data_IF_396446651534
#
_entry.id   IF_396446651534
#
_cell.length_a   1.000
_cell.length_b   1.000
_cell.length_c   1.000
_cell.angle_alpha   90.00
_cell.angle_beta   90.00
_cell.angle_gamma   90.00
#
_symmetry.space_group_name_H-M   'P 1'
#
loop_
_entity.id
_entity.type
_entity.pdbx_description
1 polymer ?
#
# COMPACT_ATOMS: atom_id res chain seq x y z
N UNK A 1 -17.63 -2.99 16.06
CA UNK A 1 -16.29 -2.41 15.26
C UNK A 1 -15.89 -3.77 14.45
N UNK A 2 -15.41 -3.60 13.15
CA UNK A 2 -14.86 -4.68 11.92
C UNK A 2 -13.38 -4.72 12.77
N UNK A 3 -13.17 -5.89 12.46
CA UNK A 3 -11.48 -6.66 12.48
C UNK A 3 -10.47 -5.37 12.04
N UNK A 4 -9.64 -4.70 12.65
CA UNK A 4 -8.32 -3.77 11.91
C UNK A 4 -7.77 -4.16 10.96
N UNK A 5 -8.02 -4.19 10.28
CA UNK A 5 -7.77 -4.76 8.45
C UNK A 5 -5.70 -4.28 8.56
N UNK A 6 -5.12 -5.01 8.68
CA UNK A 6 -3.25 -4.56 8.25
C UNK A 6 -2.97 -5.35 6.79
N UNK A 7 -2.65 -4.53 6.44
CA UNK A 7 -1.83 -4.73 4.71
C UNK A 7 -0.27 -4.53 4.82
N UNK A 8 0.34 -5.60 4.58
CA UNK A 8 1.70 -5.93 4.61
C UNK A 8 2.60 -5.26 3.07
N UNK A 9 3.38 -4.10 3.59
CA UNK A 9 3.79 -3.90 1.86
C UNK A 9 4.87 -5.06 1.91
N UNK A 10 5.10 -5.44 0.76
CA UNK A 10 6.22 -5.69 -0.33
C UNK A 10 7.05 -5.35 -1.36
N UNK A 11 8.10 -4.57 -1.22
CA UNK A 11 8.40 -3.70 -2.37
C UNK A 11 9.84 -5.22 -2.86
N UNK A 12 9.42 -4.98 -4.60
CA UNK A 12 9.50 -6.04 -5.49
C UNK A 12 10.70 -6.51 -5.90
N UNK A 13 11.54 -7.31 -5.90
CA UNK A 13 13.00 -7.34 -7.19
C UNK A 13 14.09 -7.00 -6.79
N UNK A 14 14.16 -6.65 -5.45
CA UNK A 14 15.41 -6.40 -4.22
C UNK A 14 15.81 -7.35 -3.12
N UNK A 15 16.59 -7.96 -2.90
CA UNK A 15 17.46 -8.11 -3.88
C UNK A 15 16.93 -8.21 -5.25
N UNK A 16 16.67 -9.86 -5.49
CA UNK A 16 15.87 -10.39 -6.40
C UNK A 16 14.37 -10.34 -6.24
N UNK A 17 13.44 -10.79 -6.89
CA UNK A 17 12.22 -11.26 -6.98
C UNK A 17 11.78 -12.19 -5.79
N UNK A 18 12.69 -13.12 -5.89
CA UNK A 18 12.52 -14.22 -5.40
C UNK A 18 12.65 -14.16 -4.05
N UNK A 19 14.01 -13.42 -3.27
CA UNK A 19 14.38 -12.68 -1.75
C UNK A 19 12.97 -12.26 -1.53
N UNK A 20 12.01 -11.21 -2.26
CA UNK A 20 11.13 -10.29 -1.99
C UNK A 20 10.27 -11.72 -1.73
N UNK A 21 10.28 -12.75 -2.47
CA UNK A 21 8.89 -13.42 -2.24
C UNK A 21 9.10 -14.46 -0.91
N UNK A 22 10.23 -14.84 -0.94
CA UNK A 22 10.89 -15.73 0.67
C UNK A 22 10.24 -14.68 1.80
N UNK A 23 10.34 -13.21 1.68
CA UNK A 23 9.92 -12.45 2.68
C UNK A 23 8.23 -12.44 2.86
N UNK A 24 7.62 -12.52 1.98
CA UNK A 24 6.62 -12.30 1.65
C UNK A 24 6.04 -14.17 1.86
N UNK A 25 6.20 -15.23 2.28
CA UNK A 25 6.15 -16.48 2.44
C UNK A 25 6.00 -16.72 3.57
N UNK A 26 7.52 -15.73 4.71
CA UNK A 26 7.40 -16.14 5.51
C UNK A 26 6.43 -15.11 6.37
N UNK A 27 6.54 -13.90 6.18
CA UNK A 27 5.17 -13.65 6.72
C UNK A 27 3.64 -14.08 6.00
N UNK A 28 3.15 -14.53 5.42
CA UNK A 28 2.45 -15.50 5.66
C UNK A 28 2.24 -16.88 6.64
N UNK A 29 3.49 -17.31 6.79
CA UNK A 29 3.96 -18.38 7.63
C UNK A 29 3.41 -17.89 9.44
N UNK A 30 3.47 -16.37 9.67
CA UNK A 30 3.24 -15.92 10.52
C UNK A 30 2.25 -15.31 10.66
N UNK A 31 1.09 -15.98 10.17
CA UNK A 31 -0.44 -15.56 10.38
C UNK A 31 -1.18 -14.01 9.53
N UNK A 32 0.32 -13.47 8.77
CA UNK A 32 -0.06 -12.37 7.40
C UNK A 32 -1.43 -12.61 6.33
N UNK A 33 -2.55 -11.48 6.60
CA UNK A 33 -3.31 -12.30 6.06
C UNK A 33 -3.86 -11.35 4.73
N UNK A 34 -3.04 -10.05 4.26
CA UNK A 34 -3.01 -9.28 2.99
C UNK A 34 -1.24 -8.87 3.00
N UNK A 35 -1.27 -9.16 1.75
CA UNK A 35 0.13 -8.48 0.91
C UNK A 35 -0.29 -7.60 -0.13
N UNK A 36 0.33 -6.11 0.26
CA UNK A 36 0.49 -5.37 -0.93
C UNK A 36 1.66 -5.19 -2.02
N UNK A 37 1.97 -5.43 -2.92
CA UNK A 37 3.22 -5.73 -3.53
C UNK A 37 3.08 -4.62 -4.61
N UNK A 38 4.31 -4.25 -4.79
CA UNK A 38 4.65 -2.93 -6.06
C UNK A 38 5.15 -3.66 -7.34
N UNK A 39 5.49 -2.62 -8.42
CA UNK A 39 6.24 -3.12 -9.46
C UNK A 39 7.02 -2.48 -10.11
N UNK A 40 7.96 -1.87 -10.05
CA UNK A 40 8.71 -1.00 -9.86
C UNK A 40 9.10 -0.30 -11.10
N UNK A 41 8.32 1.15 -10.48
CA UNK A 41 8.37 2.58 -11.03
C UNK A 41 9.70 2.94 -11.44
N UNK A 42 9.77 3.72 -12.66
CA UNK A 42 10.97 4.54 -12.90
C UNK A 42 10.67 6.42 -12.17
N UNK A 43 9.58 6.25 -11.78
CA UNK A 43 9.20 7.70 -11.26
C UNK A 43 8.35 7.49 -10.25
N UNK A 44 8.93 6.90 -9.07
CA UNK A 44 7.66 6.39 -7.80
C UNK A 44 8.02 8.11 -6.79
N UNK A 45 7.54 8.93 -7.15
CA UNK A 45 7.60 10.11 -6.58
C UNK A 45 7.23 10.14 -4.87
N UNK A 46 5.65 9.10 -4.88
CA UNK A 46 5.49 9.32 -3.59
C UNK A 46 5.53 8.61 -2.17
N UNK A 47 7.12 7.73 -2.62
CA UNK A 47 8.04 6.87 -2.30
C UNK A 47 9.13 7.25 -1.02
N UNK A 48 9.37 6.94 -0.49
CA UNK A 48 10.80 7.10 0.70
C UNK A 48 11.80 6.90 -0.05
N UNK A 49 12.53 7.43 0.08
CA UNK A 49 14.57 7.28 -0.18
C UNK A 49 14.66 5.86 -0.52
N UNK A 50 14.33 5.38 0.50
CA UNK A 50 14.39 4.02 0.61
C UNK A 50 14.14 3.12 -0.74
N UNK A 51 12.65 3.55 -0.42
CA UNK A 51 11.62 2.78 -1.48
C UNK A 51 12.11 3.11 -3.32
N UNK A 52 12.75 4.37 -3.14
CA UNK A 52 13.08 4.65 -4.33
C UNK A 52 14.18 3.44 -4.95
N UNK A 53 14.89 3.47 -3.78
CA UNK A 53 16.05 3.11 -4.33
C UNK A 53 15.76 1.82 -4.55
N UNK A 54 15.50 0.96 -3.85
CA UNK A 54 14.91 -0.18 -4.13
C UNK A 54 13.88 -0.74 -5.79
N UNK A 55 13.42 0.44 -6.00
CA UNK A 55 12.55 0.64 -6.76
C UNK A 55 13.48 0.11 -8.06
N UNK A 56 14.43 1.33 -8.36
CA UNK A 56 15.40 1.31 -9.28
C UNK A 56 16.57 0.78 -9.46
N UNK A 57 16.85 -0.20 -8.13
CA UNK A 57 18.09 -1.11 -8.60
C UNK A 57 17.13 -2.44 -9.42
N UNK A 58 15.36 -2.54 -8.99
CA UNK A 58 15.03 -3.79 -9.41
C UNK A 58 14.79 -3.67 -11.15
N UNK A 59 14.34 -2.07 -11.48
CA UNK A 59 14.37 -1.97 -12.95
C UNK A 59 15.55 -2.02 -13.60
N UNK A 60 17.02 -1.57 -13.15
CA UNK A 60 18.15 -1.71 -13.60
C UNK A 60 18.40 -3.60 -13.52
N UNK A 61 17.75 -4.74 -12.82
CA UNK A 61 18.13 -5.77 -12.62
C UNK A 61 17.28 -6.45 -14.02
N UNK A 62 15.93 -5.89 -14.07
CA UNK A 62 15.24 -7.05 -14.93
C UNK A 62 14.22 -6.11 -16.17
N UNK A 63 14.56 -4.47 -16.05
CA UNK A 63 14.09 -3.97 -17.33
C UNK A 63 13.03 -4.28 -17.96
N UNK A 64 12.00 -4.50 -17.14
CA UNK A 64 10.46 -4.93 -17.36
C UNK A 64 9.62 -5.57 -16.07
N UNK A 65 8.62 -5.76 -16.69
CA UNK A 65 7.48 -6.09 -15.76
C UNK A 65 7.23 -7.26 -16.10
N UNK A 66 7.51 -8.30 -16.96
CA UNK A 66 7.05 -9.91 -17.76
C UNK A 66 7.56 -10.94 -16.33
N UNK A 67 9.24 -10.44 -15.87
CA UNK A 67 9.03 -11.04 -14.69
C UNK A 67 8.33 -11.37 -13.01
N UNK A 68 8.24 -9.92 -12.83
CA UNK A 68 7.18 -9.89 -11.77
C UNK A 68 5.79 -10.38 -12.01
N UNK A 69 5.31 -9.86 -12.83
CA UNK A 69 3.86 -10.79 -13.48
C UNK A 69 3.82 -11.61 -13.61
N UNK A 70 5.21 -12.92 -13.81
CA UNK A 70 4.99 -14.27 -13.67
C UNK A 70 5.08 -14.76 -12.73
N UNK A 71 6.09 -14.44 -11.73
CA UNK A 71 6.65 -14.31 -10.64
C UNK A 71 5.49 -14.06 -9.27
N UNK A 72 4.57 -13.11 -9.21
CA UNK A 72 3.34 -12.82 -8.79
C UNK A 72 2.29 -14.06 -8.95
N UNK A 73 2.06 -14.22 -10.12
CA UNK A 73 0.94 -15.17 -10.34
C UNK A 73 1.49 -16.52 -9.94
N UNK A 74 2.66 -16.78 -10.23
CA UNK A 74 3.34 -18.30 -9.31
C UNK A 74 3.00 -18.11 -8.19
N UNK A 75 3.25 -17.04 -7.54
CA UNK A 75 2.92 -17.03 -5.97
C UNK A 75 1.70 -17.40 -5.71
N UNK A 76 0.58 -16.43 -6.22
CA UNK A 76 -0.84 -16.43 -5.97
C UNK A 76 -1.17 -17.98 -6.30
N UNK A 77 -0.73 -18.87 -7.24
CA UNK A 77 -1.41 -20.18 -7.30
C UNK A 77 -0.86 -20.83 -6.20
N UNK A 78 0.32 -20.67 -5.33
CA UNK A 78 1.18 -21.07 -4.32
C UNK A 78 0.21 -20.85 -3.20
N UNK A 79 -0.22 -19.83 -3.05
CA UNK A 79 -0.67 -18.92 -1.63
C UNK A 79 -2.60 -18.72 -2.27
N UNK A 80 -3.22 -20.04 -2.46
CA UNK A 80 -4.37 -18.89 -2.65
C UNK A 80 -5.46 -17.95 -1.53
N UNK A 81 -4.78 -18.31 -0.18
CA UNK A 81 -5.93 -18.28 0.95
C UNK A 81 -5.47 -16.80 1.45
N UNK A 82 -4.60 -15.87 0.42
CA UNK A 82 -4.54 -14.58 1.46
C UNK A 82 -4.78 -13.27 0.50
N UNK A 83 -5.53 -11.90 1.19
CA UNK A 83 -5.51 -10.70 0.20
C UNK A 83 -4.54 -10.10 -0.58
N UNK A 84 -4.39 -10.64 -1.91
CA UNK A 84 -3.16 -9.58 -2.84
C UNK A 84 -3.83 -8.54 -3.29
N UNK A 85 -2.70 -6.97 -2.96
CA UNK A 85 -3.07 -5.76 -3.76
C UNK A 85 -1.90 -5.58 -4.09
N UNK A 86 -2.15 -4.65 -5.32
CA UNK A 86 -0.72 -3.74 -5.76
C UNK A 86 -1.00 -2.22 -5.72
N UNK A 87 0.07 -2.13 -5.64
CA UNK A 87 0.68 -1.00 -5.93
C UNK A 87 1.48 -0.44 -7.25
N UNK A 88 1.40 0.69 -8.10
CA UNK A 88 1.68 0.74 -9.09
C UNK A 88 1.56 1.97 -9.17
N UNK A 89 2.14 2.84 -10.61
CA UNK A 89 2.40 4.12 -10.90
C UNK A 89 1.92 4.30 -12.52
N UNK A 90 1.46 5.12 -12.75
CA UNK A 90 1.44 5.67 -14.11
C UNK A 90 2.15 4.91 -14.89
N UNK A 91 3.72 5.18 -15.08
CA UNK A 91 4.49 4.70 -15.84
C UNK A 91 4.28 3.00 -15.87
N UNK A 92 4.29 2.03 -15.02
CA UNK A 92 3.67 1.14 -14.90
C UNK A 92 2.71 0.71 -16.16
N UNK A 93 1.18 1.26 -15.53
CA UNK A 93 0.46 1.18 -15.97
C UNK A 93 0.02 1.36 -17.27
N UNK A 94 0.87 2.32 -17.98
CA UNK A 94 0.49 2.65 -19.87
C UNK A 94 1.96 1.95 -20.05
N UNK A 95 2.95 1.30 -19.55
CA UNK A 95 3.61 0.56 -20.23
C UNK A 95 3.20 -0.74 -20.53
N UNK A 96 3.16 -1.60 -19.20
CA UNK A 96 1.59 -3.00 -19.43
C UNK A 96 0.48 -2.75 -20.24
N UNK A 97 -0.21 -1.83 -20.20
CA UNK A 97 -1.37 -1.48 -20.74
C UNK A 97 -2.92 -1.72 -19.87
N UNK A 98 -3.58 -0.71 -19.51
CA UNK A 98 -4.57 -0.96 -18.63
C UNK A 98 -5.48 -2.52 -18.76
N UNK A 99 -6.07 -2.79 -19.70
CA UNK A 99 -6.36 -3.75 -20.49
C UNK A 99 -5.78 -5.18 -19.83
N UNK A 100 -4.47 -5.20 -19.63
CA UNK A 100 -3.37 -6.17 -19.71
C UNK A 100 -3.12 -6.39 -18.46
N UNK A 101 -2.83 -5.20 -17.48
CA UNK A 101 -3.20 -4.87 -16.36
C UNK A 101 -4.26 -5.49 -15.26
N UNK A 102 -5.75 -5.04 -15.97
CA UNK A 102 -7.00 -5.54 -15.45
C UNK A 102 -6.97 -7.18 -15.20
N UNK A 103 -6.57 -7.65 -16.52
CA UNK A 103 -6.80 -8.92 -16.72
C UNK A 103 -5.54 -9.49 -15.66
N UNK A 104 -4.45 -9.16 -15.64
CA UNK A 104 -3.30 -9.41 -14.52
C UNK A 104 -4.17 -9.60 -13.03
N UNK A 105 -4.65 -8.33 -13.08
CA UNK A 105 -5.49 -8.05 -11.27
C UNK A 105 -6.90 -9.59 -11.32
N UNK A 106 -7.42 -9.56 -12.47
CA UNK A 106 -8.27 -10.36 -12.11
C UNK A 106 -8.28 -12.04 -11.96
N UNK A 107 -6.90 -12.15 -12.65
CA UNK A 107 -6.40 -14.21 -12.91
C UNK A 107 -5.83 -14.07 -11.78
N UNK A 108 -4.71 -12.94 -10.93
CA UNK A 108 -4.75 -13.61 -9.37
C UNK A 108 -5.52 -13.14 -8.48
N UNK A 109 -6.91 -13.30 -8.81
CA UNK A 109 -8.30 -12.65 -7.64
C UNK A 109 -7.49 -11.25 -7.15
N UNK A 110 -6.72 -9.97 -7.61
CA UNK A 110 -6.03 -8.95 -6.87
C UNK A 110 -7.70 -8.04 -7.11
N UNK A 111 -8.45 -7.45 -6.06
CA UNK A 111 -9.50 -6.39 -5.88
C UNK A 111 -8.95 -5.22 -5.56
N UNK A 112 -8.29 -4.78 -5.00
CA UNK A 112 -7.69 -3.51 -4.65
C UNK A 112 -6.34 -3.16 -4.96
N UNK A 113 -5.97 -1.94 -5.64
CA UNK A 113 -4.77 -1.57 -6.02
C UNK A 113 -4.58 -0.24 -5.28
N UNK A 114 -3.45 0.48 -5.02
CA UNK A 114 -3.25 1.82 -4.99
C UNK A 114 -2.64 2.43 -6.47
N UNK A 115 -2.98 2.98 -7.33
CA UNK A 115 -2.65 3.48 -8.49
C UNK A 115 -2.58 5.06 -8.10
N UNK A 116 -0.87 5.26 -8.64
CA UNK A 116 -0.12 6.70 -8.71
C UNK A 116 -0.18 7.34 -9.69
N UNK A 117 -0.51 8.81 -10.10
CA UNK A 117 -0.64 9.34 -11.47
C UNK A 117 -1.98 10.74 -11.36
N UNK A 118 -1.23 11.04 -11.79
CA UNK A 118 -2.79 12.73 -12.13
C UNK A 118 -3.00 12.14 -13.68
N UNK A 119 -3.82 12.83 -13.94
CA UNK A 119 -4.91 13.35 -15.33
C UNK A 119 -5.26 12.08 -16.15
N UNK A 120 -3.61 11.49 -16.29
CA UNK A 120 -3.66 10.66 -17.74
C UNK A 120 -4.42 9.14 -17.10
N UNK A 121 -4.17 8.47 -15.83
CA UNK A 121 -4.34 7.84 -15.39
C UNK A 121 -5.82 7.25 -15.10
N UNK A 122 -6.28 8.97 -14.89
CA UNK A 122 -7.89 8.47 -14.68
C UNK A 122 -8.58 8.16 -15.19
N UNK A 123 -8.57 7.40 -16.53
CA UNK A 123 -9.15 6.67 -17.34
C UNK A 123 -8.91 5.24 -16.91
N UNK A 124 -7.69 4.56 -16.76
CA UNK A 124 -7.04 3.30 -16.32
C UNK A 124 -8.07 3.23 -15.39
N UNK A 125 -7.99 4.06 -13.70
CA UNK A 125 -8.82 3.94 -12.74
C UNK A 125 -9.78 3.59 -12.78
N UNK A 126 -10.99 4.33 -13.57
CA UNK A 126 -12.53 4.18 -14.46
C UNK A 126 -12.23 2.73 -14.46
N UNK A 127 -11.75 2.78 -15.75
CA UNK A 127 -11.56 1.16 -16.23
C UNK A 127 -11.66 -0.26 -15.28
N UNK A 128 -10.83 0.02 -14.43
CA UNK A 128 -10.12 -0.84 -13.13
C UNK A 128 -11.26 -0.85 -12.48
N UNK A 129 -12.08 0.14 -11.75
CA UNK A 129 -13.79 0.13 -10.85
C UNK A 129 -14.31 -0.43 -11.55
N UNK A 130 -14.50 -0.05 -13.07
CA UNK A 130 -15.90 -0.97 -14.06
C UNK A 130 -15.49 -2.41 -13.78
N UNK A 131 -14.09 -3.07 -13.69
CA UNK A 131 -13.96 -3.96 -14.18
C UNK A 131 -13.78 -5.03 -12.21
N UNK A 132 -14.33 -4.35 -11.36
CA UNK A 132 -14.72 -4.46 -10.33
C UNK A 132 -12.93 -4.81 -9.38
N UNK A 133 -11.93 -3.60 -9.61
CA UNK A 133 -10.41 -3.28 -9.22
C UNK A 133 -11.09 -1.92 -8.11
N UNK A 134 -10.64 -2.14 -6.65
CA UNK A 134 -11.33 -0.71 -6.28
C UNK A 134 -10.15 0.00 -6.56
N UNK A 135 -9.67 1.05 -6.43
CA UNK A 135 -8.58 1.92 -6.48
C UNK A 135 -8.42 2.82 -5.07
N UNK A 136 -7.61 2.43 -4.32
CA UNK A 136 -7.84 3.84 -3.15
C UNK A 136 -7.48 5.41 -3.72
N UNK A 137 -7.84 5.46 -2.85
CA UNK A 137 -7.54 7.00 -2.78
C UNK A 137 -6.11 7.48 -1.68
N UNK A 138 -5.13 8.09 -2.56
CA UNK A 138 -4.59 8.27 -1.45
C UNK A 138 -4.31 9.97 -1.03
N UNK A 139 -4.44 9.89 0.09
CA UNK A 139 -4.03 11.54 0.84
C UNK A 139 -3.04 11.80 1.23
N UNK A 140 -2.66 12.78 0.90
CA UNK A 140 -1.02 13.65 1.23
C UNK A 140 -1.04 13.50 3.24
N UNK A 141 -0.30 14.21 3.67
CA UNK A 141 0.03 14.65 5.21
C UNK A 141 -0.96 16.06 5.12
N UNK A 142 -0.47 16.64 3.79
CA UNK A 142 -0.86 18.11 3.93
C UNK A 142 -2.27 18.47 3.46
N UNK A 143 -3.05 17.14 3.49
CA UNK A 143 -4.98 17.27 3.11
C UNK A 143 -5.00 18.25 2.13
N UNK A 144 -4.12 17.67 0.71
CA UNK A 144 -4.43 18.39 -0.58
C UNK A 144 -5.83 18.53 -0.71
N UNK A 145 -7.19 19.78 -1.27
CA UNK A 145 -8.32 19.81 -1.28
C UNK A 145 -8.45 18.93 -2.45
N UNK A 146 -8.22 18.82 -3.61
CA UNK A 146 -8.53 18.02 -5.08
C UNK A 146 -8.10 16.74 -4.10
N UNK A 147 -7.47 15.75 -3.41
CA UNK A 147 -7.54 14.19 -3.21
C UNK A 147 -8.41 14.48 -2.23
N UNK A 148 -9.17 15.49 -0.92
CA UNK A 148 -9.95 15.11 -0.11
C UNK A 148 -11.53 15.26 -0.81
N UNK A 149 -11.89 16.18 -2.52
CA UNK A 149 -12.50 16.22 -2.96
C UNK A 149 -13.00 14.91 -3.96
N UNK A 150 -11.67 14.89 -4.37
CA UNK A 150 -11.75 12.98 -5.18
C UNK A 150 -12.01 12.05 -4.15
N UNK A 151 -11.67 11.57 -2.58
CA UNK A 151 -12.32 11.43 -1.72
C UNK A 151 -13.51 11.25 -1.53
N UNK A 152 -13.83 12.02 -1.03
CA UNK A 152 -16.00 12.68 -1.36
C UNK A 152 -16.57 12.08 -2.32
N UNK A 153 -15.72 12.34 -3.42
CA UNK A 153 -16.64 12.40 -4.82
C UNK A 153 -17.03 10.79 -5.28
N UNK A 154 -15.46 9.76 -5.21
CA UNK A 154 -15.61 8.69 -5.12
C UNK A 154 -15.98 7.39 -4.45
N UNK A 155 -16.31 7.66 -3.01
CA UNK A 155 -16.55 7.22 -1.94
C UNK A 155 -15.66 5.77 -1.52
N UNK A 156 -14.32 6.12 -1.85
CA UNK A 156 -13.44 4.86 -2.56
C UNK A 156 -12.78 4.92 -0.83
N UNK A 157 -12.08 3.73 -0.51
CA UNK A 157 -11.22 3.69 0.77
C UNK A 157 -10.29 4.26 0.62
N UNK A 158 -10.09 4.99 1.29
CA UNK A 158 -8.67 6.42 1.50
C UNK A 158 -7.25 5.84 2.04
N UNK A 159 -5.85 5.72 1.55
CA UNK A 159 -5.03 5.67 2.25
C UNK A 159 -4.59 6.92 2.66
N UNK A 160 -4.25 7.75 4.15
CA UNK A 160 -3.77 8.02 4.79
C UNK A 160 -2.68 8.36 5.09
N UNK A 161 -1.64 9.27 4.44
CA UNK A 161 -0.26 9.63 4.95
C UNK A 161 -0.24 10.59 6.17
N UNK A 162 0.60 10.13 7.13
CA UNK A 162 1.14 10.05 8.34
C UNK A 162 1.86 11.74 7.95
N UNK A 163 2.00 12.39 9.28
CA UNK A 163 2.62 13.93 9.37
C UNK A 163 4.32 13.13 9.90
N UNK A 164 5.90 13.55 9.22
CA UNK A 164 6.42 13.01 9.72
C UNK A 164 7.58 14.62 10.12
N UNK A 165 8.25 14.22 10.93
CA UNK A 165 8.75 15.48 11.45
C UNK A 165 9.50 16.64 10.03
N UNK A 166 9.25 17.69 10.12
CA UNK A 166 9.87 18.89 9.24
C UNK A 166 8.81 18.74 7.94
N UNK A 167 7.63 18.07 8.35
CA UNK A 167 6.59 18.36 7.06
C UNK A 167 5.76 19.26 7.95
N UNK A 168 5.55 20.33 6.73
CA UNK A 168 3.88 20.95 7.54
C UNK A 168 2.66 20.95 7.12
N UNK A 169 2.17 20.02 8.27
CA UNK A 169 0.23 19.45 7.73
C UNK A 169 -0.70 20.95 7.96
N UNK A 170 -1.35 20.63 7.18
CA UNK A 170 -2.71 21.47 6.85
C UNK A 170 -2.98 22.16 8.57
N UNK A 171 -3.07 23.36 8.73
CA UNK A 171 -3.89 24.30 9.81
C UNK A 171 -3.05 23.09 10.97
N UNK A 172 -1.92 23.16 11.14
CA UNK A 172 -1.20 22.60 11.97
C UNK A 172 -1.95 21.04 12.41
N UNK A 173 -2.55 20.70 11.61
CA UNK A 173 -2.98 19.15 12.02
C UNK A 173 -2.09 17.80 12.14
N UNK A 174 -1.61 17.51 13.58
CA UNK A 174 -0.22 16.67 13.38
C UNK A 174 -1.18 15.26 13.61
N UNK A 175 -1.98 14.90 14.35
CA UNK A 175 -2.49 13.94 15.43
C UNK A 175 -3.10 12.98 14.24
N UNK A 176 -3.40 11.66 14.10
CA UNK A 176 -4.33 11.03 13.49
C UNK A 176 -6.30 11.37 13.22
N UNK A 177 -6.29 11.88 14.62
CA UNK A 177 -7.17 12.15 15.46
C UNK A 177 -7.83 12.99 14.78
N UNK A 178 -7.35 14.64 14.85
CA UNK A 178 -7.92 15.51 14.05
C UNK A 178 -7.48 15.18 12.40
N UNK A 179 -6.99 14.63 12.11
CA UNK A 179 -6.64 14.89 10.05
C UNK A 179 -8.21 13.83 10.20
N UNK A 180 -8.57 12.65 10.54
CA UNK A 180 -9.37 11.66 10.27
C UNK A 180 -10.73 12.24 10.32
N UNK A 181 -10.85 13.16 11.68
CA UNK A 181 -12.37 13.89 12.23
C UNK A 181 -12.13 14.83 10.96
N UNK A 182 -11.03 15.50 10.22
CA UNK A 182 -11.50 16.60 9.75
C UNK A 182 -11.94 15.91 8.18
N UNK A 183 -11.49 14.79 7.70
CA UNK A 183 -11.76 13.94 6.26
C UNK A 183 -13.18 13.46 6.49
N UNK A 184 -13.85 13.26 7.56
CA UNK A 184 -14.93 12.86 8.45
C UNK A 184 -16.06 13.89 8.19
N UNK A 185 -15.73 15.34 8.82
CA UNK A 185 -16.46 16.63 8.98
C UNK A 185 -16.34 17.28 7.31
N UNK A 186 -15.87 16.60 6.54
CA UNK A 186 -15.53 17.21 4.72
C UNK A 186 -16.47 15.76 3.68
N UNK A 187 -17.14 14.94 4.78
CA UNK A 187 -18.36 14.08 4.29
C UNK A 187 -17.68 12.87 3.65
N UNK A 188 -16.17 12.41 3.78
CA UNK A 188 -15.67 11.23 3.46
C UNK A 188 -15.94 10.27 4.21
N UNK A 189 -16.87 9.50 3.82
CA UNK A 189 -17.49 8.11 4.87
C UNK A 189 -16.57 6.87 4.64
N UNK A 190 -16.28 6.83 3.22
CA UNK A 190 -15.02 5.26 3.05
C UNK A 190 -14.11 5.25 4.25
N UNK A 191 -13.55 3.51 4.52
CA UNK A 191 -12.81 3.33 5.43
C UNK A 191 -11.57 4.42 5.04
N UNK A 192 -11.00 4.66 6.22
CA UNK A 192 -9.52 5.06 6.19
C UNK A 192 -8.50 4.76 6.64
N UNK A 193 -7.75 4.03 5.86
CA UNK A 193 -6.24 3.50 6.32
C UNK A 193 -4.73 4.68 6.62
N UNK A 194 -4.47 4.31 7.81
CA UNK A 194 -3.03 5.19 8.22
C UNK A 194 -2.19 4.51 7.00
N UNK A 195 -1.04 5.11 6.70
CA UNK A 195 0.01 4.98 5.94
C UNK A 195 1.12 5.41 6.19
N UNK A 196 2.50 5.25 6.20
CA UNK A 196 3.73 5.74 5.84
C UNK A 196 3.70 6.67 7.90
N UNK A 197 4.10 5.45 8.57
CA UNK A 197 4.53 6.53 10.01
C UNK A 197 3.76 4.94 11.25
N UNK A 198 3.44 3.97 10.72
CA UNK A 198 3.16 2.87 11.44
C UNK A 198 4.87 2.14 11.39
N UNK A 199 5.24 2.34 12.46
CA UNK A 199 6.66 1.28 12.90
C UNK A 199 6.53 0.70 13.99
N UNK A 200 5.65 0.62 15.00
CA UNK A 200 5.63 -0.99 16.14
C UNK A 200 4.02 -0.63 16.19
N UNK A 201 3.89 -1.45 16.99
CA UNK A 201 2.35 -2.01 17.91
C UNK A 201 1.58 -0.36 18.56
N UNK A 202 2.68 0.40 19.55
CA UNK A 202 2.20 1.63 19.73
C UNK A 202 1.81 2.76 18.61
N UNK A 203 2.65 2.66 17.31
CA UNK A 203 1.85 3.78 16.72
C UNK A 203 0.90 3.23 15.79
N UNK A 204 0.73 1.87 15.37
CA UNK A 204 -0.81 1.62 15.17
C UNK A 204 -1.52 1.51 16.18
N UNK A 205 -1.75 1.72 17.39
CA UNK A 205 -3.20 1.94 18.18
C UNK A 205 -3.01 3.09 18.26
N UNK A 206 -2.35 3.99 18.12
CA UNK A 206 -2.63 5.48 18.01
C UNK A 206 -3.82 5.68 16.47
N UNK A 207 -3.30 4.87 15.95
CA UNK A 207 -4.29 5.87 14.84
C UNK A 207 -5.37 4.44 14.52
N UNK A 208 -5.76 3.17 15.43
CA UNK A 208 -7.05 2.63 15.50
C UNK A 208 -7.55 3.57 16.03
N UNK A 209 -7.20 4.18 17.74
CA UNK A 209 -7.81 4.93 18.13
C UNK A 209 -8.64 6.02 17.62
N UNK A 210 -7.94 6.66 16.63
CA UNK A 210 -8.13 8.01 16.64
C UNK A 210 -9.15 7.21 15.48
N UNK A 211 -9.68 6.04 14.77
CA UNK A 211 -10.69 5.25 14.16
C UNK A 211 -10.51 5.21 12.72
N UNK A 212 -9.09 5.05 12.45
CA UNK A 212 -8.40 3.82 11.40
C UNK A 212 -8.93 2.98 11.30
N UNK A 213 -9.52 2.77 10.04
CA UNK A 213 -10.09 1.38 9.53
C UNK A 213 -9.11 0.06 9.34
N UNK A 214 -7.79 0.31 9.35
CA UNK A 214 -6.55 -0.64 8.87
C UNK A 214 -5.25 0.32 8.80
N UNK A 215 -4.62 -0.05 8.71
CA UNK A 215 -2.92 0.37 8.09
C UNK A 215 -2.19 -0.46 7.19
N UNK A 216 -1.10 0.24 6.10
CA UNK A 216 -0.25 -0.09 5.51
C UNK A 216 1.04 -0.30 6.26
N UNK A 217 1.51 -0.85 6.42
CA UNK A 217 2.55 -1.61 7.03
C UNK A 217 4.32 -1.97 5.77
N UNK A 218 5.69 -1.12 5.82
CA UNK A 218 6.44 -1.25 4.99
C UNK A 218 7.72 -1.07 5.39
N UNK A 219 7.89 -0.17 5.32
CA UNK A 219 9.77 -0.10 5.41
C UNK A 219 10.36 -0.13 6.40
N UNK A 220 9.39 -0.17 7.86
CA UNK A 220 9.99 -0.35 9.09
C UNK A 220 10.34 -2.21 9.32
N UNK A 221 9.62 -3.08 8.60
CA UNK A 221 9.92 -4.70 8.24
C UNK A 221 10.72 -4.78 7.73
N UNK A 222 10.83 -4.24 5.92
CA UNK A 222 11.80 -4.41 5.36
C UNK A 222 13.04 -4.12 5.44
N UNK A 223 13.30 -3.04 6.18
CA UNK A 223 14.81 -2.51 7.30
C UNK A 223 15.48 -3.57 8.19
N UNK A 224 14.72 -4.79 8.75
CA UNK A 224 14.70 -5.55 9.41
C UNK A 224 14.84 -6.99 8.25
N UNK A 225 14.73 -6.77 7.28
CA UNK A 225 14.63 -8.27 6.34
C UNK A 225 16.30 -9.15 6.55
N UNK A 226 17.35 -8.55 6.81
CA UNK A 226 18.53 -9.25 7.29
C UNK A 226 18.81 -9.68 8.56
N UNK A 227 17.88 -9.01 9.37
CA UNK A 227 17.61 -9.63 11.28
C UNK A 227 15.82 -10.05 11.83
N UNK A 228 16.06 -11.48 10.63
CA UNK A 228 14.60 -12.47 10.90
C UNK A 228 14.31 -12.31 12.35
N UNK A 229 15.12 -12.36 13.28
CA UNK A 229 13.96 -11.94 14.81
C UNK A 229 14.06 -11.32 14.82
N UNK A 230 14.83 -9.74 14.67
CA UNK A 230 13.77 -8.80 15.03
C UNK A 230 12.26 -8.26 14.19
N UNK A 231 12.77 -8.49 12.98
CA UNK A 231 11.37 -8.68 11.77
C UNK A 231 10.13 -9.58 12.39
N UNK A 232 10.51 -10.51 12.96
CA UNK A 232 9.40 -11.41 13.53
C UNK A 232 8.84 -10.86 14.78
N UNK A 233 9.73 -9.97 15.71
CA UNK A 233 9.38 -9.74 16.70
C UNK A 233 8.46 -8.32 16.65
N UNK A 234 8.46 -7.33 15.45
CA UNK A 234 7.86 -6.64 15.18
C UNK A 234 6.62 -7.11 14.17
N UNK A 235 6.66 -7.94 13.60
CA UNK A 235 5.27 -7.99 12.66
C UNK A 235 4.53 -8.83 14.32
N UNK A 236 5.01 -9.67 15.21
CA UNK A 236 3.98 -10.05 16.15
C UNK A 236 3.46 -8.66 17.16
N UNK A 237 4.75 -8.02 17.32
CA UNK A 237 3.80 -6.78 18.03
C UNK A 237 2.83 -5.96 17.37
N UNK A 238 2.78 -5.73 15.95
CA UNK A 238 1.98 -4.97 15.20
C UNK A 238 0.87 -5.92 14.98
N UNK A 239 0.64 -7.86 14.67
CA UNK A 239 -0.54 -8.43 14.79
C UNK A 239 -1.17 -8.31 15.86
N UNK A 240 -0.44 -7.91 17.31
CA UNK A 240 -0.79 -8.27 18.98
C UNK A 240 -1.82 -6.85 18.67
N UNK A 241 -0.96 -5.87 18.48
CA UNK A 241 -1.87 -4.42 18.39
C UNK A 241 -3.19 -4.52 17.72
N UNK A 242 -3.02 -5.38 16.37
CA UNK A 242 -4.04 -4.86 15.10
C UNK A 242 -5.25 -5.63 16.24
N UNK A 243 -5.44 -6.67 16.85
CA UNK A 243 -6.23 -7.56 17.65
C UNK A 243 -6.28 -7.38 19.28
N UNK A 244 -5.93 -6.38 19.67
CA UNK A 244 -5.87 -5.58 20.85
C UNK A 244 -7.45 -4.80 20.61
#
# INVERSE_FOLDING_TARGET
>A
MGKFHLVYYISMGTPTIEASLEKAETYLAHGVKALQFDLPSRNPYRETPFIRARMAKAWETYGGYEPFLKALTEFRRKHPDFEMQMVSYEDVILTIGTTRYIEFCKQNNIRTCRISGDGVIERARMDMNAAGIDTLTFIDYNLPEKDVEFAVQTGRAVMLRNVREGMEPRDGMVSWDERIRYLRGRGVTAPIYATAGITCGASLLEAKQAGAAGAFVGSCLMNLWDDEPAMLALLADLEQAANS
#
